data_IF_852496188409
#
_entry.id   IF_852496188409
#
_cell.length_a   1.000
_cell.length_b   1.000
_cell.length_c   1.000
_cell.angle_alpha   90.00
_cell.angle_beta   90.00
_cell.angle_gamma   90.00
#
_symmetry.space_group_name_H-M   'P 1'
#
loop_
_entity.id
_entity.type
_entity.pdbx_description
1 polymer ?
#
# COMPACT_ATOMS: atom_id res chain seq x y z
N UNK A 1 31.28 -74.28 36.83
CA UNK A 1 30.85 -73.23 36.86
C UNK A 1 31.31 -71.86 36.41
N UNK A 2 30.18 -71.84 35.23
CA UNK A 2 30.44 -70.58 33.97
C UNK A 2 29.54 -69.63 34.57
N UNK A 3 29.63 -68.26 34.74
CA UNK A 3 28.40 -67.63 34.57
C UNK A 3 28.85 -66.53 33.49
N UNK A 4 27.33 -66.76 33.23
CA UNK A 4 26.92 -65.93 32.15
C UNK A 4 26.24 -64.38 32.49
N UNK A 5 27.01 -63.40 31.43
CA UNK A 5 26.68 -62.24 31.49
C UNK A 5 25.79 -62.10 30.86
N UNK A 6 24.18 -61.51 30.70
CA UNK A 6 23.88 -60.74 30.34
C UNK A 6 23.94 -59.76 29.78
N UNK A 7 23.98 -59.40 28.25
CA UNK A 7 23.74 -58.12 28.46
C UNK A 7 22.44 -57.77 27.79
N UNK A 8 21.89 -56.70 28.35
CA UNK A 8 20.73 -56.32 27.81
C UNK A 8 21.01 -55.34 27.03
N UNK A 9 20.54 -56.05 25.76
CA UNK A 9 20.18 -54.81 24.27
C UNK A 9 19.06 -53.85 24.53
N UNK A 10 19.39 -52.81 24.59
CA UNK A 10 18.18 -52.33 24.55
C UNK A 10 18.13 -51.57 22.99
N UNK A 11 17.16 -52.33 22.66
CA UNK A 11 16.50 -52.25 21.34
C UNK A 11 15.18 -50.41 21.13
N UNK A 12 16.24 -49.13 20.63
CA UNK A 12 15.99 -48.50 20.15
C UNK A 12 14.46 -48.78 19.16
N UNK A 13 13.55 -48.43 19.47
CA UNK A 13 11.94 -48.32 18.71
C UNK A 13 11.99 -47.46 17.62
N UNK A 14 12.59 -47.29 16.60
CA UNK A 14 12.24 -46.71 15.83
C UNK A 14 10.83 -46.85 15.09
N UNK A 15 10.14 -45.83 15.34
CA UNK A 15 8.96 -45.55 14.97
C UNK A 15 9.01 -45.23 13.23
N UNK A 16 9.07 -46.18 12.37
CA UNK A 16 8.88 -46.00 11.20
C UNK A 16 7.23 -45.05 11.24
N UNK A 17 7.18 -44.40 11.24
CA UNK A 17 5.64 -43.67 10.67
C UNK A 17 6.03 -43.58 9.14
N UNK A 18 4.84 -44.15 8.64
CA UNK A 18 4.94 -44.14 7.46
C UNK A 18 4.12 -42.81 6.95
N UNK A 19 5.00 -41.52 6.88
CA UNK A 19 4.55 -40.27 5.69
C UNK A 19 3.26 -41.07 4.91
N UNK A 20 2.21 -41.40 5.32
CA UNK A 20 0.76 -41.22 4.72
C UNK A 20 0.77 -39.56 3.85
N UNK A 21 1.64 -40.09 2.14
CA UNK A 21 1.28 -38.89 1.38
C UNK A 21 -0.42 -39.34 1.38
N UNK A 22 -1.18 -38.61 2.34
CA UNK A 22 -2.25 -37.48 1.83
C UNK A 22 -2.07 -36.46 0.95
N UNK A 23 -1.62 -36.88 -0.02
CA UNK A 23 -2.28 -35.70 -1.23
C UNK A 23 -3.20 -35.62 -0.53
N UNK A 24 -3.23 -33.71 0.18
CA UNK A 24 -4.79 -33.35 0.10
C UNK A 24 -4.69 -32.87 -1.35
N UNK A 25 -5.81 -33.96 -1.28
CA UNK A 25 -6.71 -33.72 -3.09
C UNK A 25 -6.87 -32.31 -3.20
N UNK A 26 -5.85 -31.88 -4.06
CA UNK A 26 -6.29 -30.33 -4.83
C UNK A 26 -7.36 -30.96 -5.40
N UNK A 27 -8.45 -30.66 -4.83
CA UNK A 27 -10.34 -30.24 -4.83
C UNK A 27 -9.61 -28.81 -5.75
N UNK A 28 -9.01 -29.04 -6.74
CA UNK A 28 -9.52 -27.75 -7.32
C UNK A 28 -10.07 -27.22 -7.73
N UNK A 29 -11.62 -27.41 -6.93
CA UNK A 29 -12.96 -26.19 -7.57
C UNK A 29 -12.71 -25.44 -7.21
N UNK A 30 -13.07 -24.94 -8.12
CA UNK A 30 -12.96 -23.11 -8.77
C UNK A 30 -13.43 -22.48 -7.13
N UNK A 31 -12.62 -21.71 -6.18
CA UNK A 31 -12.51 -20.73 -5.49
C UNK A 31 -12.92 -19.76 -6.63
N UNK A 32 -14.68 -19.56 -6.67
CA UNK A 32 -15.00 -18.57 -7.04
C UNK A 32 -14.54 -17.15 -6.50
N UNK A 33 -14.10 -16.98 -5.83
CA UNK A 33 -13.32 -15.59 -5.21
C UNK A 33 -11.96 -15.86 -5.39
N UNK A 34 -11.43 -16.29 -6.23
CA UNK A 34 -10.16 -16.28 -6.59
C UNK A 34 -9.85 -15.68 -7.84
N UNK A 35 -8.61 -14.67 -8.03
CA UNK A 35 -8.22 -14.19 -9.42
C UNK A 35 -8.27 -15.20 -10.60
N UNK A 36 -7.12 -15.93 -9.82
CA UNK A 36 -6.83 -17.22 -11.03
C UNK A 36 -7.29 -18.01 -10.75
N UNK A 37 -7.58 -19.52 -11.63
CA UNK A 37 -8.44 -20.86 -11.79
C UNK A 37 -7.41 -21.64 -10.90
N UNK A 38 -7.29 -22.01 -9.32
CA UNK A 38 -6.67 -22.81 -8.73
C UNK A 38 -5.76 -22.69 -8.35
N UNK A 39 -5.18 -21.32 -7.82
CA UNK A 39 -3.91 -20.73 -7.54
C UNK A 39 -4.42 -20.53 -5.69
N UNK A 40 -3.69 -20.98 -4.74
CA UNK A 40 -3.64 -20.33 -3.79
C UNK A 40 -2.99 -18.84 -3.44
N UNK A 41 -3.46 -17.63 -2.76
CA UNK A 41 -2.82 -16.56 -2.31
C UNK A 41 -1.23 -16.41 -2.32
N UNK A 42 -0.74 -17.81 -1.61
CA UNK A 42 0.77 -17.85 -1.82
C UNK A 42 1.02 -18.31 -2.77
N UNK A 43 0.51 -18.99 -3.61
CA UNK A 43 1.09 -19.66 -5.13
C UNK A 43 1.10 -18.18 -6.15
N UNK A 44 0.67 -17.28 -6.02
CA UNK A 44 0.62 -16.41 -7.21
C UNK A 44 2.32 -15.75 -8.25
N UNK A 45 3.10 -16.13 -7.18
CA UNK A 45 4.16 -15.95 -7.91
C UNK A 45 4.44 -16.75 -8.75
N UNK A 46 4.29 -18.16 -8.83
CA UNK A 46 5.37 -19.58 -8.94
C UNK A 46 4.54 -19.64 -10.28
N UNK A 47 3.66 -19.01 -11.31
CA UNK A 47 2.91 -18.83 -12.23
C UNK A 47 3.44 -17.88 -13.68
N UNK A 48 4.04 -17.62 -13.11
CA UNK A 48 5.24 -17.28 -14.47
C UNK A 48 4.32 -15.84 -15.37
N UNK A 49 3.22 -15.46 -14.45
CA UNK A 49 2.59 -14.04 -15.69
C UNK A 49 3.17 -12.88 -14.54
N UNK A 50 4.38 -12.28 -15.28
CA UNK A 50 4.94 -11.49 -15.30
C UNK A 50 3.38 -10.20 -15.10
N UNK A 51 3.11 -9.83 -13.90
CA UNK A 51 2.39 -8.94 -13.92
C UNK A 51 2.89 -7.73 -12.95
N UNK A 52 2.69 -6.31 -13.60
CA UNK A 52 3.73 -5.40 -12.71
C UNK A 52 3.30 -5.06 -11.51
N UNK A 53 3.80 -5.82 -10.44
CA UNK A 53 3.15 -5.80 -8.78
C UNK A 53 4.04 -5.17 -8.14
N UNK A 54 3.40 -4.34 -7.53
CA UNK A 54 4.17 -3.08 -6.98
C UNK A 54 4.18 -4.02 -5.12
N UNK A 55 5.31 -5.22 -4.46
CA UNK A 55 4.90 -6.17 -3.92
C UNK A 55 6.00 -6.03 -3.38
N UNK A 56 6.13 -6.41 -1.92
CA UNK A 56 7.57 -6.92 -1.74
C UNK A 56 7.28 -8.05 -0.52
N UNK A 57 6.35 -8.50 -0.49
CA UNK A 57 6.21 -9.82 0.22
C UNK A 57 5.13 -10.79 -0.22
N UNK A 58 4.97 -12.11 -0.31
CA UNK A 58 4.08 -13.30 -0.81
C UNK A 58 3.03 -12.88 0.54
N UNK A 59 2.03 -14.04 -0.09
CA UNK A 59 0.50 -14.34 1.04
C UNK A 59 1.36 -15.55 1.73
N UNK A 60 1.06 -15.57 2.97
CA UNK A 60 2.15 -16.82 3.89
C UNK A 60 1.04 -17.63 3.40
N UNK A 61 1.73 -19.22 3.66
CA UNK A 61 1.63 -20.57 3.18
C UNK A 61 0.28 -20.91 3.64
N UNK A 62 -0.22 -20.39 4.56
CA UNK A 62 -1.65 -20.76 5.37
C UNK A 62 -2.61 -19.78 4.45
N UNK A 63 -2.89 -19.40 3.78
CA UNK A 63 -3.85 -18.02 3.43
C UNK A 63 -4.66 -18.45 2.31
N UNK A 64 -5.77 -18.40 2.43
CA UNK A 64 -6.72 -18.92 1.48
C UNK A 64 -7.47 -17.44 0.89
N UNK A 65 -8.44 -17.73 -0.26
CA UNK A 65 -9.53 -16.96 -0.52
C UNK A 65 -10.99 -16.69 0.39
N UNK A 66 -11.33 -15.77 0.52
CA UNK A 66 -12.33 -15.51 0.78
C UNK A 66 -13.09 -14.37 0.42
N UNK A 67 -14.51 -14.37 0.55
CA UNK A 67 -15.30 -13.55 0.62
C UNK A 67 -15.66 -12.08 1.45
N UNK A 68 -15.31 -12.41 2.61
CA UNK A 68 -15.46 -11.42 3.86
C UNK A 68 -14.34 -11.35 4.83
N UNK A 69 -13.40 -10.52 4.98
CA UNK A 69 -12.64 -10.32 5.96
C UNK A 69 -12.72 -9.25 7.04
N UNK A 70 -12.65 -10.10 8.31
CA UNK A 70 -13.49 -10.07 9.72
C UNK A 70 -14.69 -9.82 9.64
N UNK A 71 -15.36 -8.72 9.10
CA UNK A 71 -16.83 -8.83 8.81
C UNK A 71 -17.55 -8.17 7.47
N UNK A 72 -18.62 -8.33 7.64
CA UNK A 72 -19.75 -7.55 6.32
C UNK A 72 -19.24 -6.57 6.11
N UNK A 73 -19.21 -5.57 7.11
CA UNK A 73 -19.33 -4.23 7.45
C UNK A 73 -18.13 -3.42 7.46
N UNK A 74 -16.69 -4.45 7.65
CA UNK A 74 -15.68 -3.65 7.35
C UNK A 74 -14.67 -4.09 6.09
N UNK A 75 -15.38 -5.21 5.38
CA UNK A 75 -15.21 -5.85 3.83
C UNK A 75 -16.14 -4.42 2.88
N UNK A 76 -17.53 -4.35 3.31
CA UNK A 76 -18.36 -3.74 2.41
C UNK A 76 -17.56 -1.95 2.38
N UNK A 77 -16.87 -1.58 3.94
CA UNK A 77 -16.40 -0.44 3.74
C UNK A 77 -15.30 -0.15 2.69
N UNK A 78 -14.20 -0.99 2.71
CA UNK A 78 -12.92 -1.76 1.97
C UNK A 78 -13.39 -1.33 0.57
N UNK A 79 -14.55 -2.07 0.35
CA UNK A 79 -15.20 -2.02 -1.05
C UNK A 79 -15.62 -0.54 -1.42
N UNK A 80 -16.41 0.01 -0.62
CA UNK A 80 -16.55 1.47 -0.62
C UNK A 80 -15.26 1.92 -1.21
N UNK A 81 -14.26 2.00 -0.39
CA UNK A 81 -13.09 3.04 -0.52
C UNK A 81 -12.64 2.96 -1.70
N UNK A 82 -12.21 1.65 -2.29
CA UNK A 82 -11.67 1.45 -3.42
C UNK A 82 -12.53 1.67 -4.54
N UNK A 83 -13.74 1.67 -4.16
CA UNK A 83 -14.74 2.27 -5.70
C UNK A 83 -14.64 3.55 -5.61
N UNK A 84 -15.07 4.39 -4.66
CA UNK A 84 -14.69 5.97 -4.19
C UNK A 84 -13.50 6.27 -4.94
N UNK A 85 -12.25 5.78 -4.62
CA UNK A 85 -11.55 5.92 -5.70
C UNK A 85 -10.97 6.37 -6.45
N UNK A 86 -11.28 4.80 -7.43
CA UNK A 86 -11.70 4.16 -8.51
C UNK A 86 -12.69 5.18 -9.18
N UNK A 87 -13.18 5.97 -9.01
CA UNK A 87 -14.16 6.96 -9.40
C UNK A 87 -13.24 8.21 -9.52
N UNK A 88 -13.03 8.88 -8.15
CA UNK A 88 -12.40 9.84 -8.04
C UNK A 88 -11.32 10.19 -9.32
N UNK A 89 -10.46 9.35 -9.53
CA UNK A 89 -9.15 9.25 -10.55
C UNK A 89 -10.27 8.72 -11.92
N UNK A 90 -11.14 8.67 -12.10
CA UNK A 90 -11.77 8.21 -13.28
C UNK A 90 -11.29 6.88 -14.05
N UNK A 91 -10.82 6.15 -13.56
CA UNK A 91 -10.71 4.77 -13.70
C UNK A 91 -11.36 3.79 -13.55
N UNK A 92 -11.95 2.60 -14.98
CA UNK A 92 -12.99 1.21 -14.44
C UNK A 92 -12.22 0.52 -13.04
N UNK A 93 -13.63 0.51 -12.38
CA UNK A 93 -13.58 0.40 -11.55
C UNK A 93 -12.33 -1.58 -11.18
N UNK A 94 -11.63 -1.43 -9.83
CA UNK A 94 -10.68 -2.28 -9.93
C UNK A 94 -11.36 -3.55 -8.91
N UNK A 95 -11.22 -4.32 -9.81
CA UNK A 95 -11.81 -5.94 -9.00
C UNK A 95 -10.96 -6.16 -7.69
N UNK A 96 -11.50 -6.45 -6.74
CA UNK A 96 -11.19 -7.14 -5.38
C UNK A 96 -10.95 -8.34 -5.16
N UNK A 97 -10.31 -8.94 -4.94
CA UNK A 97 -9.84 -10.43 -4.14
C UNK A 97 -9.57 -10.23 -2.98
N UNK A 98 -9.76 -11.14 -1.82
CA UNK A 98 -9.41 -11.04 -0.30
C UNK A 98 -9.09 -12.58 -0.20
N UNK A 99 -7.53 -12.46 0.52
CA UNK A 99 -6.73 -13.46 1.37
C UNK A 99 -7.37 -13.13 2.41
N UNK A 100 -7.72 -14.28 3.47
CA UNK A 100 -7.55 -14.84 5.01
C UNK A 100 -6.62 -15.60 5.20
N UNK A 101 -6.67 -15.77 6.69
CA UNK A 101 -5.72 -16.53 7.45
C UNK A 101 -4.20 -15.78 8.00
N UNK A 102 -3.72 -16.59 8.60
CA UNK A 102 -2.41 -16.26 8.86
C UNK A 102 -1.25 -16.14 7.86
N UNK A 103 -0.89 -14.94 8.03
CA UNK A 103 0.25 -14.17 6.75
C UNK A 103 -0.38 -13.57 5.77
N UNK A 104 -1.00 -13.03 5.71
CA UNK A 104 -1.89 -11.77 5.04
C UNK A 104 -2.00 -9.93 5.37
N UNK A 105 -0.84 -10.36 6.08
CA UNK A 105 -0.65 -9.15 6.07
C UNK A 105 0.40 -8.18 5.03
N UNK A 106 -0.35 -8.45 4.07
CA UNK A 106 -0.39 -7.50 2.74
C UNK A 106 -1.32 -6.89 1.87
N UNK A 107 -1.39 -6.27 1.03
CA UNK A 107 -2.29 -5.63 0.12
C UNK A 107 -1.63 -5.44 -1.05
N UNK A 108 -1.96 -5.76 -2.27
CA UNK A 108 -1.57 -5.98 -3.24
C UNK A 108 -1.99 -5.99 -4.71
N UNK A 109 -1.23 -4.68 -5.79
CA UNK A 109 -1.96 -4.28 -6.75
C UNK A 109 -1.34 -5.05 -8.11
N UNK A 110 -2.15 -5.45 -8.80
CA UNK A 110 -1.56 -6.24 -10.03
C UNK A 110 -2.11 -5.91 -11.24
N UNK A 111 -1.08 -5.24 -12.44
CA UNK A 111 -1.20 -4.55 -13.21
C UNK A 111 -1.83 -5.79 -14.25
N UNK A 112 -1.84 -4.61 -15.62
CA UNK A 112 -2.35 -5.21 -16.61
C UNK A 112 -1.53 -7.12 -16.87
N UNK A 113 -2.38 -7.88 -17.87
CA UNK A 113 -3.51 -7.35 -18.34
C UNK A 113 -5.01 -7.59 -17.06
N UNK A 114 -4.63 -8.46 -16.12
CA UNK A 114 -5.30 -8.67 -15.47
C UNK A 114 -5.73 -7.67 -14.25
N UNK A 115 -5.42 -6.83 -14.08
CA UNK A 115 -6.08 -5.11 -13.73
C UNK A 115 -6.86 -5.95 -12.01
N UNK A 116 -6.43 -6.05 -11.32
CA UNK A 116 -6.79 -6.35 -9.88
C UNK A 116 -6.09 -6.00 -8.39
N UNK A 117 -6.67 -5.89 -7.28
CA UNK A 117 -6.06 -5.79 -6.63
C UNK A 117 -6.79 -6.92 -5.02
N UNK A 118 -5.61 -7.65 -4.63
CA UNK A 118 -5.91 -8.36 -3.60
C UNK A 118 -5.16 -7.79 -2.26
N UNK A 119 -6.60 -7.87 -1.14
CA UNK A 119 -6.30 -7.69 0.34
C UNK A 119 -6.08 -8.54 0.98
N UNK A 120 -5.31 -8.78 2.24
CA UNK A 120 -5.17 -10.05 3.25
C UNK A 120 -6.09 -8.97 4.45
N UNK A 121 -6.24 -9.81 5.13
CA UNK A 121 -7.14 -9.80 6.34
C UNK A 121 -6.12 -9.26 7.81
N UNK A 122 -5.27 -10.40 7.77
CA UNK A 122 -4.26 -9.09 9.00
C UNK A 122 -4.31 -7.68 8.43
N UNK A 123 -3.77 -7.54 6.98
CA UNK A 123 -3.81 -6.07 6.80
C UNK A 123 -4.91 -5.32 6.72
N UNK A 124 -5.72 -5.51 6.77
CA UNK A 124 -7.48 -5.02 7.11
C UNK A 124 -7.71 -4.56 8.75
N UNK A 125 -7.43 -5.78 9.16
CA UNK A 125 -7.27 -5.78 11.06
C UNK A 125 -6.24 -4.82 11.36
N UNK A 126 -4.76 -4.75 10.67
CA UNK A 126 -3.91 -4.08 11.29
C UNK A 126 -4.68 -2.50 10.79
N UNK A 127 -4.89 -2.11 9.54
CA UNK A 127 -5.36 -0.77 9.52
C UNK A 127 -6.28 -0.27 10.33
N UNK A 128 -7.28 -1.15 10.40
CA UNK A 128 -8.37 -1.19 11.53
C UNK A 128 -8.15 -0.03 12.63
N UNK A 129 -7.22 -0.91 13.51
CA UNK A 129 -5.89 -0.83 14.89
C UNK A 129 -6.10 0.82 15.09
N UNK A 130 -5.17 1.26 13.34
CA UNK A 130 -5.27 2.75 13.84
C UNK A 130 -6.49 3.71 13.24
N UNK A 131 -7.03 3.19 12.84
CA UNK A 131 -9.08 4.16 12.09
C UNK A 131 -9.31 3.24 10.72
N UNK A 132 -10.18 4.19 10.17
CA UNK A 132 -10.63 3.49 9.26
C UNK A 132 -10.62 4.52 8.39
N UNK A 133 -9.47 5.60 8.58
CA UNK A 133 -8.78 6.87 7.65
C UNK A 133 -8.06 5.61 6.78
N UNK A 134 -7.30 5.22 7.87
CA UNK A 134 -5.98 4.19 7.14
C UNK A 134 -6.45 2.92 5.99
N UNK A 135 -7.62 2.14 6.57
CA UNK A 135 -8.51 1.64 5.18
C UNK A 135 -8.93 2.42 4.30
N UNK A 136 -9.20 3.60 4.32
CA UNK A 136 -9.20 4.78 2.89
C UNK A 136 -8.08 4.93 2.57
N UNK A 137 -7.18 5.02 2.89
CA UNK A 137 -5.72 5.24 2.78
C UNK A 137 -5.10 4.04 1.63
N UNK A 138 -5.21 2.83 2.19
CA UNK A 138 -4.50 1.86 1.90
C UNK A 138 -5.36 1.63 0.68
N UNK A 139 -6.16 1.56 0.61
CA UNK A 139 -7.18 1.35 -0.82
C UNK A 139 -7.36 2.22 -1.94
N UNK A 140 -6.96 3.44 -1.42
CA UNK A 140 -6.51 4.80 -2.37
C UNK A 140 -5.02 4.31 -2.95
N UNK A 141 -4.16 4.11 -2.34
CA UNK A 141 -2.55 3.70 -2.35
C UNK A 141 -2.73 2.79 -3.52
N UNK A 142 -3.43 1.29 -2.85
CA UNK A 142 -3.24 0.28 -4.32
C UNK A 142 -4.44 0.58 -5.63
N UNK A 143 -5.32 1.54 -5.63
CA UNK A 143 -6.29 2.06 -6.89
C UNK A 143 -5.16 3.07 -7.40
N UNK A 144 -4.12 3.77 -6.85
CA UNK A 144 -3.00 4.57 -7.40
C UNK A 144 -2.29 3.69 -7.82
N UNK A 145 -1.59 2.51 -7.42
CA UNK A 145 -0.74 1.23 -8.65
C UNK A 145 -1.47 0.94 -9.87
N UNK A 146 -2.84 1.09 -10.06
CA UNK A 146 -3.44 0.54 -10.83
C UNK A 146 -3.61 1.55 -11.84
N UNK A 147 -3.28 3.20 -11.04
CA UNK A 147 -3.21 4.47 -12.13
C UNK A 147 -2.06 4.58 -13.01
N UNK A 148 -1.18 3.88 -12.17
CA UNK A 148 0.47 4.11 -12.56
C UNK A 148 0.50 2.81 -13.81
N UNK A 149 0.06 1.41 -13.55
CA UNK A 149 0.15 0.34 -14.64
C UNK A 149 -0.61 0.85 -15.94
N UNK A 150 -1.47 1.53 -15.46
CA UNK A 150 -2.39 1.51 -16.86
C UNK A 150 -2.71 2.90 -17.51
N UNK A 151 -1.36 4.24 -16.84
CA UNK A 151 -1.50 4.97 -17.46
C UNK A 151 0.11 5.57 -17.89
N UNK A 152 0.77 4.81 -17.28
CA UNK A 152 2.41 4.60 -17.61
C UNK A 152 3.51 5.91 -16.70
N UNK A 153 2.59 5.99 -14.93
CA UNK A 153 3.11 6.49 -14.31
C UNK A 153 4.41 5.58 -13.23
N UNK A 154 4.86 6.31 -12.41
CA UNK A 154 5.19 7.68 -11.93
C UNK A 154 5.84 7.98 -13.47
N UNK A 155 5.84 9.32 -13.78
CA UNK A 155 6.72 10.03 -14.84
C UNK A 155 8.39 10.16 -14.64
N UNK A 156 8.54 9.87 -13.38
CA UNK A 156 9.82 10.12 -12.94
C UNK A 156 9.60 8.99 -12.20
N UNK A 157 11.16 8.02 -12.74
CA UNK A 157 11.73 7.35 -12.30
C UNK A 157 12.77 7.32 -10.83
N UNK A 158 12.56 6.29 -9.96
CA UNK A 158 13.48 6.04 -8.57
C UNK A 158 12.88 5.29 -7.95
N UNK A 159 14.15 4.80 -6.79
CA UNK A 159 13.89 3.62 -6.25
C UNK A 159 12.22 3.36 -5.67
N UNK A 160 12.07 4.23 -4.90
CA UNK A 160 10.71 5.19 -4.28
C UNK A 160 9.98 5.39 -4.25
N UNK A 161 9.99 6.21 -5.85
CA UNK A 161 8.99 7.42 -6.28
C UNK A 161 7.85 6.44 -6.50
N UNK A 162 7.25 5.42 -7.17
CA UNK A 162 6.43 4.69 -6.93
C UNK A 162 5.39 4.48 -6.21
N UNK A 163 5.98 4.31 -4.99
CA UNK A 163 5.27 3.98 -3.45
C UNK A 163 5.14 5.67 -3.17
N UNK A 164 5.94 6.74 -3.18
CA UNK A 164 5.97 7.88 -2.81
C UNK A 164 4.41 8.70 -3.54
N UNK A 165 4.62 8.32 -4.91
CA UNK A 165 3.64 8.62 -5.54
C UNK A 165 2.46 8.44 -4.93
N UNK A 166 2.00 6.79 -4.84
CA UNK A 166 0.98 6.51 -4.32
C UNK A 166 0.63 6.59 -3.12
N UNK A 167 1.22 6.76 -2.71
CA UNK A 167 1.30 7.91 -0.90
C UNK A 167 0.19 9.34 -1.05
N UNK A 168 0.72 9.83 -2.43
CA UNK A 168 0.80 11.69 -2.67
C UNK A 168 -0.93 11.25 -3.60
N UNK A 169 -0.90 10.45 -4.54
CA UNK A 169 -2.67 9.91 -4.89
C UNK A 169 -3.65 9.48 -3.78
N UNK A 170 -2.69 8.81 -2.44
CA UNK A 170 -4.03 8.33 -1.35
C UNK A 170 -3.67 9.44 -0.75
N UNK A 171 -3.13 10.51 -0.57
CA UNK A 171 -3.29 12.01 0.55
C UNK A 171 -4.28 12.82 -0.17
N UNK A 172 -4.03 12.84 -1.68
CA UNK A 172 -5.44 13.45 -2.31
C UNK A 172 -6.76 12.87 -2.65
N UNK A 173 -6.89 11.72 -3.04
CA UNK A 173 -7.89 11.28 -2.27
C UNK A 173 -9.04 11.27 -0.97
N UNK A 174 -7.80 11.35 0.08
CA UNK A 174 -8.38 11.21 1.05
C UNK A 174 -9.29 13.02 2.10
N UNK A 175 -8.49 13.91 0.86
CA UNK A 175 -8.79 15.62 0.69
C UNK A 175 -10.00 15.40 0.11
N UNK A 176 -9.98 14.92 -1.26
CA UNK A 176 -11.51 14.67 -2.21
C UNK A 176 -12.11 14.43 -1.72
N UNK A 177 -12.33 12.98 -1.46
CA UNK A 177 -13.52 11.90 -1.27
C UNK A 177 -13.41 11.92 0.35
N UNK A 178 -13.33 11.80 1.02
CA UNK A 178 -12.83 11.34 2.46
C UNK A 178 -12.96 12.04 3.25
N UNK A 179 -12.81 13.21 3.68
CA UNK A 179 -13.26 13.91 4.70
C UNK A 179 -12.02 15.47 4.15
N UNK A 180 -12.93 16.57 4.86
CA UNK A 180 -12.14 17.90 5.18
C UNK A 180 -11.32 18.27 6.15
N UNK A 181 -11.17 17.11 6.75
CA UNK A 181 -10.35 17.83 8.52
C UNK A 181 -8.99 16.75 8.42
N UNK A 182 -7.95 17.54 8.75
CA UNK A 182 -6.49 16.71 8.66
C UNK A 182 -6.64 16.37 10.11
N UNK A 183 -7.07 16.36 11.04
CA UNK A 183 -7.64 15.39 12.15
C UNK A 183 -7.46 14.29 11.84
N UNK A 184 -8.33 13.58 11.49
CA UNK A 184 -9.35 12.62 10.56
C UNK A 184 -9.12 11.78 10.08
N UNK A 185 -7.86 12.36 9.68
CA UNK A 185 -6.54 11.52 8.61
C UNK A 185 -5.52 11.28 9.24
N UNK A 186 -5.02 11.45 10.68
CA UNK A 186 -3.94 11.08 11.28
C UNK A 186 -3.75 9.71 11.29
N UNK A 187 -5.02 9.05 11.47
CA UNK A 187 -4.53 7.44 11.37
C UNK A 187 -4.16 6.84 10.29
N UNK A 188 -4.75 7.35 9.20
CA UNK A 188 -4.01 6.79 7.93
C UNK A 188 -2.40 7.31 7.36
N UNK A 189 -2.06 8.43 7.74
CA UNK A 189 -0.83 8.75 8.10
C UNK A 189 0.35 8.36 9.50
N UNK A 190 -0.35 7.62 10.04
CA UNK A 190 0.64 6.55 11.12
C UNK A 190 0.12 5.21 10.58
N UNK A 191 -0.41 4.61 10.44
CA UNK A 191 -0.64 3.82 8.73
C UNK A 191 0.68 4.00 8.20
N UNK A 192 0.80 4.89 7.17
CA UNK A 192 1.60 5.20 6.33
C UNK A 192 3.36 4.95 6.47
N UNK A 193 3.47 5.60 7.60
CA UNK A 193 4.70 5.26 8.43
C UNK A 193 5.56 4.04 8.42
N UNK A 194 4.06 3.16 9.60
CA UNK A 194 4.61 1.89 9.93
C UNK A 194 4.28 1.10 8.65
N UNK A 195 4.76 1.13 7.62
CA UNK A 195 4.81 0.35 6.48
C UNK A 195 5.84 0.61 5.46
N UNK A 196 6.98 1.67 6.32
CA UNK A 196 8.10 2.31 5.30
C UNK A 196 9.03 1.06 5.51
N UNK A 197 10.25 1.14 4.53
CA UNK A 197 10.96 0.65 4.45
C UNK A 197 12.83 1.39 4.92
N UNK A 198 13.45 0.69 5.27
CA UNK A 198 14.76 1.37 5.66
C UNK A 198 15.11 2.61 4.18
N UNK A 199 16.09 3.46 4.75
CA UNK A 199 16.31 4.44 4.17
C UNK A 199 16.93 4.08 2.59
N UNK A 200 16.64 4.48 1.60
CA UNK A 200 17.13 4.35 0.10
C UNK A 200 16.34 2.67 -0.20
N UNK A 201 15.16 2.40 0.51
CA UNK A 201 14.19 1.25 0.22
C UNK A 201 13.54 1.86 -0.66
N UNK A 202 12.96 0.22 -1.58
CA UNK A 202 11.54 0.51 -2.48
C UNK A 202 10.39 1.40 -1.57
N UNK A 203 10.29 1.57 -0.37
CA UNK A 203 8.55 1.77 0.30
C UNK A 203 9.14 3.39 0.53
N UNK A 204 10.67 3.79 0.59
CA UNK A 204 10.45 5.38 1.14
C UNK A 204 11.40 4.90 2.67
N UNK A 205 11.49 6.33 3.17
CA UNK A 205 11.43 6.20 4.77
C UNK A 205 10.10 6.33 5.50
N UNK A 206 10.05 6.30 6.79
CA UNK A 206 8.80 7.17 7.40
C UNK A 206 8.48 8.68 6.85
N UNK A 207 9.42 9.24 7.05
CA UNK A 207 9.35 11.00 6.59
C UNK A 207 9.05 11.23 5.39
N UNK A 208 9.48 10.20 4.30
CA UNK A 208 9.46 10.41 3.17
C UNK A 208 8.08 10.22 2.74
N UNK A 209 7.39 8.86 3.32
CA UNK A 209 5.89 8.53 2.87
C UNK A 209 5.67 9.67 3.85
N UNK A 210 5.21 10.01 4.64
CA UNK A 210 4.19 11.27 5.25
C UNK A 210 4.37 12.49 4.81
N UNK A 211 5.45 12.85 4.32
CA UNK A 211 5.75 14.05 3.79
C UNK A 211 4.91 13.60 1.97
N UNK A 212 5.08 12.56 1.44
CA UNK A 212 4.31 12.61 0.13
C UNK A 212 2.60 12.43 0.54
N UNK A 213 2.44 11.94 1.58
CA UNK A 213 0.84 12.08 1.52
C UNK A 213 0.30 13.05 2.10
N UNK A 214 1.22 14.16 3.21
CA UNK A 214 0.72 15.15 2.87
C UNK A 214 0.93 16.52 1.59
N UNK A 215 1.48 16.06 0.71
CA UNK A 215 1.73 16.60 -0.61
C UNK A 215 0.45 16.82 -1.24
N UNK A 216 0.05 14.95 -1.39
CA UNK A 216 -0.83 14.94 -1.63
C UNK A 216 -2.22 15.52 -1.28
N UNK A 217 -2.13 15.49 0.00
CA UNK A 217 -3.73 16.15 0.87
C UNK A 217 -3.38 17.39 0.25
N UNK A 218 -1.92 18.49 0.41
CA UNK A 218 -2.41 19.98 -0.16
C UNK A 218 -2.67 20.08 -1.60
N UNK A 219 -2.77 19.12 -2.39
CA UNK A 219 -2.51 19.12 -3.88
C UNK A 219 -4.29 19.13 -3.81
N UNK A 220 -4.84 18.36 -2.91
CA UNK A 220 -6.11 18.26 -3.07
C UNK A 220 -7.23 19.57 -2.59
N UNK A 221 -6.53 20.89 -2.46
CA UNK A 221 -6.96 21.53 -2.11
C UNK A 221 -7.41 22.59 -3.18
N UNK A 222 -7.08 22.48 -4.66
CA UNK A 222 -7.02 23.25 -5.53
C UNK A 222 -7.60 22.21 -6.81
N UNK A 223 -8.99 21.92 -6.40
CA UNK A 223 -9.70 21.31 -7.31
C UNK A 223 -9.89 20.03 -7.76
N UNK A 224 -10.22 19.46 -9.06
CA UNK A 224 -9.73 18.29 -9.39
C UNK A 224 -9.05 18.03 -10.50
N UNK A 225 -8.02 17.57 -10.16
CA UNK A 225 -6.65 17.16 -10.96
C UNK A 225 -6.67 16.62 -11.89
N UNK A 226 -6.17 16.35 -12.92
CA UNK A 226 -6.52 14.71 -13.34
C UNK A 226 -5.49 13.96 -13.32
N UNK A 227 -4.97 12.25 -13.21
CA UNK A 227 -4.45 12.22 -13.15
C UNK A 227 -2.72 12.33 -13.60
N UNK A 228 -2.45 12.79 -14.61
CA UNK A 228 -1.59 13.45 -15.31
C UNK A 228 -1.08 14.41 -14.87
N UNK A 229 -2.02 15.16 -14.16
CA UNK A 229 -1.52 16.51 -13.33
C UNK A 229 -0.88 16.35 -11.70
N UNK A 230 -1.86 15.20 -11.40
CA UNK A 230 -1.15 14.93 -10.15
C UNK A 230 -0.11 14.42 -10.19
N UNK A 231 0.29 13.45 -10.59
CA UNK A 231 1.81 13.03 -10.93
C UNK A 231 2.73 13.97 -11.11
N UNK A 232 2.45 14.85 -12.47
CA UNK A 232 3.57 16.05 -12.47
C UNK A 232 3.34 17.14 -11.24
N UNK A 233 2.14 17.65 -10.94
CA UNK A 233 2.39 18.02 -9.87
C UNK A 233 3.36 17.73 -8.82
N UNK A 234 2.98 16.32 -8.25
CA UNK A 234 3.60 15.85 -7.51
C UNK A 234 4.88 15.88 -7.31
N UNK A 235 5.34 15.12 -8.47
CA UNK A 235 6.88 15.21 -8.74
C UNK A 235 7.77 16.21 -9.08
N UNK A 236 6.73 17.69 -9.29
CA UNK A 236 7.72 18.50 -9.65
C UNK A 236 7.58 19.49 -8.36
N UNK A 237 7.08 19.35 -7.49
CA UNK A 237 6.65 19.72 -5.82
C UNK A 237 7.87 19.01 -4.89
N UNK A 238 7.42 18.17 -5.34
CA UNK A 238 8.74 16.92 -4.79
C UNK A 238 9.99 16.86 -4.67
N UNK A 239 10.29 16.78 -6.16
CA UNK A 239 12.00 16.77 -6.66
C UNK A 239 12.37 18.17 -6.46
N UNK A 240 11.18 19.24 -6.63
CA UNK A 240 11.79 20.24 -6.69
C UNK A 240 12.38 20.77 -5.79
N UNK A 241 11.44 20.89 -4.80
CA UNK A 241 11.32 21.54 -3.33
C UNK A 241 11.32 21.01 -1.87
N UNK A 242 11.08 19.93 -2.10
CA UNK A 242 10.89 18.86 -1.27
C UNK A 242 12.23 17.92 -0.57
N UNK A 243 13.21 17.43 -1.95
CA UNK A 243 14.00 16.64 -1.42
C UNK A 243 15.54 18.14 -1.68
N UNK A 244 15.43 18.85 -1.87
CA UNK A 244 16.87 19.96 -2.07
C UNK A 244 16.07 20.84 -0.69
N UNK A 245 15.12 21.24 -0.52
CA UNK A 245 14.80 22.09 0.20
C UNK A 245 14.74 23.68 -0.52
N UNK A 246 13.71 24.52 -0.06
CA UNK A 246 12.86 25.97 -0.15
C UNK A 246 14.06 26.95 -0.57
N UNK A 247 15.22 27.20 0.07
CA UNK A 247 16.19 27.75 -0.46
C UNK A 247 17.17 27.32 -1.64
N UNK A 248 17.21 26.47 -1.95
CA UNK A 248 18.22 25.79 -3.39
C UNK A 248 17.02 26.37 -4.56
N UNK A 249 15.55 26.64 -4.28
CA UNK A 249 14.37 26.39 -5.14
C UNK A 249 14.42 27.82 -5.82
N UNK A 250 14.50 28.90 -5.06
CA UNK A 250 13.77 30.44 -4.92
C UNK A 250 13.96 30.72 -6.42
N UNK A 251 15.21 30.56 -7.32
CA UNK A 251 15.21 31.17 -8.84
C UNK A 251 14.16 30.44 -9.66
N UNK A 252 13.56 29.25 -9.46
CA UNK A 252 12.82 28.48 -10.41
C UNK A 252 11.58 29.05 -10.86
N UNK A 253 11.50 29.35 -12.19
CA UNK A 253 10.40 29.69 -12.96
C UNK A 253 9.18 28.67 -12.58
N UNK A 254 7.54 29.01 -12.25
CA UNK A 254 6.69 28.33 -12.22
C UNK A 254 6.42 27.69 -13.77
N UNK A 255 6.33 26.87 -13.79
CA UNK A 255 5.92 25.99 -14.88
C UNK A 255 4.30 26.59 -15.38
N UNK A 256 4.60 26.53 -16.87
CA UNK A 256 3.31 27.24 -17.38
C UNK A 256 1.78 26.46 -17.18
N UNK A 257 1.78 24.80 -17.12
CA UNK A 257 1.02 24.34 -16.75
C UNK A 257 0.31 24.19 -14.95
N UNK A 258 1.11 24.68 -14.27
CA UNK A 258 0.87 24.49 -13.14
C UNK A 258 -0.28 25.99 -12.78
N UNK A 259 -1.39 25.72 -12.50
CA UNK A 259 -2.18 26.89 -11.58
C UNK A 259 -0.78 27.88 -10.67
N UNK A 260 -2.05 29.40 -11.17
CA UNK A 260 -1.33 30.10 -10.36
C UNK A 260 -1.26 30.02 -9.09
N UNK A 261 -2.57 30.06 -8.81
CA UNK A 261 -2.82 30.23 -7.42
C UNK A 261 -2.77 28.78 -6.59
N UNK A 262 -2.93 27.56 -7.37
CA UNK A 262 -1.73 26.55 -6.61
C UNK A 262 -0.71 26.75 -6.16
N UNK A 263 -0.10 27.33 -7.11
CA UNK A 263 1.67 27.38 -6.82
C UNK A 263 1.88 28.56 -5.95
N UNK A 264 0.76 29.57 -5.96
CA UNK A 264 1.33 30.37 -4.67
C UNK A 264 0.80 29.51 -3.38
N UNK A 265 -0.23 28.79 -3.37
CA UNK A 265 -0.65 28.20 -2.09
C UNK A 265 0.48 26.98 -1.90
N UNK A 266 1.19 26.53 -2.83
CA UNK A 266 2.19 25.13 -2.40
C UNK A 266 3.43 26.20 -2.05
N UNK A 267 4.12 27.32 -2.70
CA UNK A 267 4.93 27.69 -1.87
C UNK A 267 4.94 28.01 -0.70
N UNK A 268 3.89 28.76 -0.18
CA UNK A 268 3.34 28.27 1.32
C UNK A 268 3.60 27.17 2.16
N UNK A 269 4.12 26.45 2.01
CA UNK A 269 3.60 24.84 2.19
C UNK A 269 5.11 23.95 1.87
N UNK A 270 5.95 24.62 1.61
CA UNK A 270 7.31 23.77 1.39
C UNK A 270 8.32 23.63 2.70
N UNK A 271 8.08 24.63 3.38
CA UNK A 271 8.83 24.01 4.38
C UNK A 271 8.48 23.47 5.38
N UNK A 272 7.03 23.76 5.26
CA UNK A 272 6.04 22.39 6.14
C UNK A 272 6.44 20.97 5.59
N UNK A 273 6.45 21.01 4.13
CA UNK A 273 6.39 19.69 3.44
C UNK A 273 8.25 19.16 3.70
N UNK A 274 9.37 19.93 3.78
CA UNK A 274 10.49 20.02 4.12
C UNK A 274 10.45 19.34 5.42
N UNK A 275 10.49 19.95 6.25
CA UNK A 275 10.63 19.76 8.34
C UNK A 275 9.33 18.48 8.02
N UNK A 276 8.91 18.06 7.40
CA UNK A 276 7.86 16.76 7.39
C UNK A 276 8.90 15.06 6.79
N UNK A 277 9.70 15.82 5.62
CA UNK A 277 10.53 14.79 5.06
C UNK A 277 11.78 14.73 5.84
N UNK A 278 12.43 15.96 6.32
CA UNK A 278 13.79 15.11 7.15
C UNK A 278 13.46 14.58 8.63
N UNK A 279 12.16 14.88 9.04
CA UNK A 279 11.95 14.22 10.09
C UNK A 279 11.87 15.23 11.30
N UNK A 280 12.18 16.73 10.97
CA UNK A 280 12.37 18.06 11.73
C UNK A 280 11.00 17.71 12.54
N UNK A 281 9.70 17.47 12.26
CA UNK A 281 8.49 17.51 12.93
C UNK A 281 8.18 16.65 13.53
N UNK A 282 8.24 16.45 14.88
CA UNK A 282 7.31 15.34 16.19
C UNK A 282 5.75 14.78 15.56
N UNK A 283 5.54 13.84 16.09
CA UNK A 283 4.10 13.31 15.45
C UNK A 283 3.03 14.11 16.01
N UNK A 284 3.10 14.95 17.42
CA UNK A 284 2.30 15.94 17.94
C UNK A 284 2.38 16.78 17.09
N UNK A 285 3.36 17.47 16.83
CA UNK A 285 3.02 18.80 15.51
C UNK A 285 2.45 18.14 14.17
N UNK A 286 2.87 17.09 13.69
CA UNK A 286 2.13 16.25 12.27
C UNK A 286 1.14 16.50 12.76
N UNK A 287 0.78 16.04 14.01
CA UNK A 287 -1.16 15.62 14.47
C UNK A 287 -1.92 16.68 13.97
N UNK A 288 -1.23 18.37 14.70
CA UNK A 288 -1.82 19.30 14.73
C UNK A 288 -1.45 20.08 13.53
N UNK A 289 -1.41 19.53 12.35
CA UNK A 289 -1.18 20.73 11.28
C UNK A 289 -2.79 20.97 10.56
N UNK A 290 -2.39 22.25 10.50
CA UNK A 290 -4.03 23.00 9.56
C UNK A 290 -4.37 22.23 8.87
N UNK A 291 -5.69 22.70 8.21
CA UNK A 291 -6.45 21.47 7.14
C UNK A 291 -6.14 22.58 6.06
N UNK A 292 -5.14 23.42 6.17
CA UNK A 292 -5.34 24.22 4.72
C UNK A 292 -4.48 23.13 2.87
#
# INVERSE_FOLDING_TARGET
>A
MKKFIKLTTLAILVSLQSCDNQEIAKDIALSANSPETGVLPSELHVHNTAHNCATVSQFGPNSYWSNTLINTSETNFLKQQNNNASSLFGIANVPLYFAAGSGTFNALSYGPPANYIIWGEEMLRGALNYGRSAVAYIAAHEVAHQIQFRQGYPSVTGPSNTELEADGFAGYFLRRSYTSTWSDVIPAYNFSQSIAGASGSSHGSASQRRSAVRLGWLLGNNGNLSNANLDYNFFYYYNTYVIPGKLKSSDLKKPEKIDEELHKFMLTKIEELVDIHTGKISEKEYANLGNN
#
